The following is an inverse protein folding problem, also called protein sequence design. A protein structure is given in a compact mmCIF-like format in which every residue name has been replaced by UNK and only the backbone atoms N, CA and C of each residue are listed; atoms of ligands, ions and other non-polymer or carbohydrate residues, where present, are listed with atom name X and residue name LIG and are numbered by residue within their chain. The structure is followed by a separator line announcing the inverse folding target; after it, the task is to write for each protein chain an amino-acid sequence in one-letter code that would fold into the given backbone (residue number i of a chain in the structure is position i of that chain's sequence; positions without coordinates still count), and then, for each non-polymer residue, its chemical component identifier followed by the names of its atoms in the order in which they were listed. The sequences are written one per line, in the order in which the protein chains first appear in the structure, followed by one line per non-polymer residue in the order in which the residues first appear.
data_IF_093847624615
#
_entry.id   IF_093847624615
#
_cell.length_a   1.000
_cell.length_b   1.000
_cell.length_c   1.000
_cell.angle_alpha   90.00
_cell.angle_beta   90.00
_cell.angle_gamma   90.00
#
_symmetry.space_group_name_H-M   'P 1'
#
loop_
_entity.id
_entity.type
_entity.pdbx_description
1 polymer ?
#
# COMPACT_ATOMS: atom_id res chain seq x y z
N UNK A 1 -22.95 -4.02 -29.46
CA UNK A 1 -23.20 -3.32 -28.37
C UNK A 1 -22.22 -3.94 -27.34
N UNK A 2 -21.31 -3.52 -26.70
CA UNK A 2 -20.68 -3.66 -25.17
C UNK A 2 -21.37 -3.08 -23.98
N UNK A 3 -22.07 -3.43 -23.38
CA UNK A 3 -23.02 -3.66 -22.23
C UNK A 3 -21.82 -2.42 -21.53
N UNK A 4 -22.19 -1.39 -20.92
CA UNK A 4 -21.79 -0.28 -20.20
C UNK A 4 -21.53 -1.58 -18.94
N UNK A 5 -20.60 -1.67 -18.21
CA UNK A 5 -20.64 -2.33 -16.59
C UNK A 5 -20.15 -1.02 -15.94
N UNK A 6 -20.31 -0.39 -15.06
CA UNK A 6 -20.27 0.59 -13.89
C UNK A 6 -19.07 -0.01 -13.58
N UNK A 7 -18.01 0.78 -13.68
CA UNK A 7 -16.79 0.12 -12.57
C UNK A 7 -16.75 0.15 -11.36
N UNK A 8 -17.05 -1.16 -10.51
CA UNK A 8 -17.31 -1.43 -9.04
C UNK A 8 -15.82 -1.15 -8.47
N UNK A 9 -15.49 -0.34 -7.71
CA UNK A 9 -14.36 -0.25 -6.94
C UNK A 9 -14.37 -1.38 -5.86
N UNK A 10 -12.91 -1.78 -5.65
CA UNK A 10 -12.96 -2.95 -4.91
C UNK A 10 -13.36 -2.09 -3.27
N UNK A 11 -13.97 -3.68 -2.07
CA UNK A 11 -14.49 -2.92 -0.94
C UNK A 11 -13.12 -2.59 -0.34
N UNK A 12 -13.53 -1.61 0.37
CA UNK A 12 -11.74 -1.48 1.42
C UNK A 12 -12.52 -1.02 2.82
N UNK A 13 -11.64 -1.33 3.91
CA UNK A 13 -12.20 -1.25 5.44
C UNK A 13 -11.30 -0.28 6.05
N UNK A 14 -11.59 0.64 6.63
CA UNK A 14 -10.66 1.39 7.71
C UNK A 14 -10.30 0.74 9.33
N UNK A 15 -8.77 0.58 8.81
CA UNK A 15 -8.21 0.13 10.20
C UNK A 15 -7.23 1.44 10.72
N UNK A 16 -7.34 1.42 12.11
CA UNK A 16 -6.68 2.56 13.02
C UNK A 16 -5.32 2.28 13.82
N UNK A 17 -4.16 2.24 13.15
CA UNK A 17 -2.72 1.91 13.71
C UNK A 17 -2.19 3.27 14.08
N UNK A 18 -1.32 2.97 15.25
CA UNK A 18 -0.35 4.04 15.38
C UNK A 18 1.18 3.62 14.94
N UNK A 19 1.43 4.93 14.49
CA UNK A 19 3.12 5.14 13.85
C UNK A 19 3.85 5.84 15.10
N UNK A 20 5.15 5.39 14.89
CA UNK A 20 6.04 6.67 15.74
C UNK A 20 6.16 7.99 14.77
N UNK A 21 6.01 9.22 15.39
CA UNK A 21 6.30 10.59 15.12
C UNK A 21 7.38 10.81 13.87
N UNK A 22 8.78 10.05 13.82
CA UNK A 22 9.74 10.19 13.04
C UNK A 22 9.40 9.55 12.16
N UNK A 23 8.28 8.25 12.18
CA UNK A 23 8.21 7.85 10.64
C UNK A 23 7.25 8.61 9.96
N UNK A 24 6.07 8.95 10.60
CA UNK A 24 5.03 10.12 10.08
C UNK A 24 6.10 11.01 9.21
N UNK A 25 7.44 12.04 10.14
CA UNK A 25 8.00 12.98 9.72
C UNK A 25 8.64 12.65 8.48
N UNK A 26 8.86 11.42 8.41
CA UNK A 26 9.80 11.01 6.87
C UNK A 26 8.89 10.79 5.75
N UNK A 27 7.81 9.91 6.02
CA UNK A 27 7.31 9.75 4.91
C UNK A 27 6.38 10.88 4.48
N UNK A 28 6.08 12.27 5.04
CA UNK A 28 5.57 13.78 5.06
C UNK A 28 6.42 13.78 3.97
N UNK A 29 7.62 13.78 4.76
CA UNK A 29 8.98 14.46 4.07
C UNK A 29 9.36 14.55 2.72
N UNK A 30 9.35 12.73 2.58
CA UNK A 30 9.25 11.95 1.10
C UNK A 30 7.96 12.24 -0.07
N UNK A 31 6.80 12.27 0.32
CA UNK A 31 5.57 12.57 -0.59
C UNK A 31 5.51 14.48 -0.89
N UNK A 32 6.30 14.85 0.06
CA UNK A 32 6.48 16.32 -0.36
C UNK A 32 6.35 17.29 -1.53
N UNK A 33 5.64 17.15 -2.20
CA UNK A 33 5.19 18.23 -3.38
C UNK A 33 5.13 17.48 -4.51
N UNK A 34 4.18 15.92 -4.12
CA UNK A 34 3.64 15.22 -5.04
C UNK A 34 2.28 14.94 -4.56
N UNK A 35 1.35 14.53 -5.64
CA UNK A 35 0.08 14.47 -5.21
C UNK A 35 0.00 12.85 -4.44
N UNK A 36 0.80 12.34 -3.79
CA UNK A 36 0.70 11.53 -3.27
C UNK A 36 -0.09 11.89 -1.35
N UNK A 37 -1.07 11.43 -1.20
CA UNK A 37 -1.32 11.41 0.53
C UNK A 37 -0.57 10.48 1.16
N UNK A 38 -0.98 10.26 2.58
CA UNK A 38 0.05 9.84 3.46
C UNK A 38 -0.85 8.43 3.34
N UNK A 39 -1.81 8.13 3.33
CA UNK A 39 -3.14 7.08 2.96
C UNK A 39 -2.56 6.29 2.01
N UNK A 40 -2.41 6.49 0.59
CA UNK A 40 -2.11 6.17 -0.43
C UNK A 40 -0.32 5.17 -0.21
N UNK A 41 0.55 6.45 0.02
CA UNK A 41 1.63 5.76 0.23
C UNK A 41 1.65 4.73 1.09
N UNK A 42 1.08 4.71 2.54
CA UNK A 42 1.23 3.43 3.44
C UNK A 42 0.40 2.10 2.67
N UNK A 43 -0.62 2.63 1.90
CA UNK A 43 -1.14 1.05 0.75
C UNK A 43 -0.23 0.60 0.15
N UNK A 44 0.27 1.11 -0.83
CA UNK A 44 1.45 1.13 -1.62
C UNK A 44 2.72 0.14 -0.93
N UNK A 45 2.65 0.98 0.13
CA UNK A 45 4.05 0.42 0.98
C UNK A 45 4.02 -1.41 1.38
N UNK A 46 2.86 -1.49 2.17
CA UNK A 46 2.16 -2.66 2.66
C UNK A 46 2.29 -3.90 1.42
N UNK A 47 1.29 -3.27 0.43
CA UNK A 47 1.98 -4.13 -0.96
C UNK A 47 2.31 -4.37 -1.30
N UNK A 48 3.97 -3.75 -1.33
CA UNK A 48 5.43 -3.93 -1.55
C UNK A 48 5.84 -5.02 -0.53
N UNK A 49 5.26 -4.66 0.42
CA UNK A 49 5.61 -5.15 1.58
C UNK A 49 5.50 -6.87 1.60
N UNK A 50 3.72 -7.01 1.26
CA UNK A 50 3.53 -8.53 1.31
C UNK A 50 4.36 -9.21 -0.06
N UNK A 51 4.36 -8.55 -0.52
CA UNK A 51 4.65 -9.44 -1.99
C UNK A 51 6.55 -9.35 -1.88
N UNK A 52 7.28 -8.82 -1.34
CA UNK A 52 8.29 -9.06 -0.79
C UNK A 52 8.31 -10.55 0.08
N UNK A 53 7.82 -10.52 1.17
CA UNK A 53 7.44 -11.55 2.03
C UNK A 53 7.34 -12.61 1.31
N UNK A 54 6.07 -12.59 0.69
CA UNK A 54 5.70 -13.89 -0.20
C UNK A 54 6.97 -14.43 -1.19
N UNK A 55 7.52 -13.54 -1.86
CA UNK A 55 8.38 -14.02 -2.96
C UNK A 55 9.73 -14.60 -2.10
N UNK A 56 10.17 -13.88 -0.61
CA UNK A 56 11.48 -14.39 -0.10
C UNK A 56 11.18 -16.00 0.78
N UNK A 57 9.37 -16.06 0.77
CA UNK A 57 8.46 -17.57 0.97
C UNK A 57 8.89 -18.79 0.24
N UNK A 58 8.49 -18.29 -1.06
CA UNK A 58 8.82 -19.02 -2.43
C UNK A 58 10.33 -19.78 -2.65
N UNK A 59 11.36 -18.49 -2.46
CA UNK A 59 12.69 -18.72 -2.22
C UNK A 59 12.91 -19.66 -1.37
N UNK A 60 12.38 -19.32 -0.10
CA UNK A 60 13.21 -20.66 0.91
C UNK A 60 12.23 -22.11 0.86
N UNK A 61 10.91 -22.31 -0.35
CA UNK A 61 10.69 -23.20 -0.53
C UNK A 61 11.75 -24.03 -1.67
N UNK A 62 12.13 -22.99 -2.34
CA UNK A 62 12.77 -24.29 -3.53
C UNK A 62 14.24 -24.50 -3.05
N UNK A 63 14.47 -24.19 -2.01
CA UNK A 63 16.11 -24.64 -1.12
C UNK A 63 15.74 -25.81 -0.67
#
# INVERSE_FOLDING_TARGET
MRKFHIPKNPPTTSKSVRFPNDVIEQVETAIRGTDCTFSNFIVEATRVALENLAENSQEHARE
#
